data_IF_433490799938
#
_entry.id   IF_433490799938
#
_cell.length_a   1.000
_cell.length_b   1.000
_cell.length_c   1.000
_cell.angle_alpha   90.00
_cell.angle_beta   90.00
_cell.angle_gamma   90.00
#
_symmetry.space_group_name_H-M   'P 1'
#
loop_
_entity.id
_entity.type
_entity.pdbx_description
1 polymer ?
#
# COMPACT_ATOMS: atom_id res chain seq x y z
N UNK A 1 -0.52 8.20 -1.52
CA UNK A 1 -2.04 8.08 -2.58
C UNK A 1 -2.56 6.42 -2.78
N UNK A 2 -1.75 5.57 -3.10
CA UNK A 2 -2.35 4.55 -3.52
C UNK A 2 -3.09 3.66 -2.35
N UNK A 3 -2.30 3.76 -0.97
CA UNK A 3 -2.64 3.24 0.05
C UNK A 3 -3.96 3.37 0.68
N UNK A 4 -3.81 5.04 0.45
CA UNK A 4 -5.18 5.59 1.32
C UNK A 4 -6.37 5.70 0.04
N UNK A 5 -6.65 5.22 -0.80
CA UNK A 5 -7.33 5.12 -2.25
C UNK A 5 -7.56 3.49 -1.70
N UNK A 6 -6.93 2.97 -1.69
CA UNK A 6 -6.96 1.03 -1.11
C UNK A 6 -8.14 0.83 0.53
N UNK A 7 -7.61 1.56 0.72
CA UNK A 7 -8.65 2.45 2.51
C UNK A 7 -9.73 2.76 2.37
N UNK A 8 -9.58 3.61 1.08
CA UNK A 8 -11.20 4.27 0.73
C UNK A 8 -11.80 3.15 0.04
N UNK A 9 -11.51 2.55 -0.69
CA UNK A 9 -11.99 1.39 -1.86
C UNK A 9 -12.58 -0.04 -0.22
N UNK A 10 -11.97 -0.14 0.54
CA UNK A 10 -11.98 -1.13 1.55
C UNK A 10 -13.35 -0.82 2.43
N UNK A 11 -13.16 0.52 2.79
CA UNK A 11 -14.15 1.36 3.17
C UNK A 11 -15.64 1.48 3.33
N UNK A 12 -15.42 1.65 1.73
CA UNK A 12 -16.61 2.13 0.95
C UNK A 12 -17.55 0.43 0.96
N UNK A 13 -16.42 -0.34 0.71
CA UNK A 13 -17.15 -2.04 0.25
C UNK A 13 -17.66 -2.07 1.55
N UNK A 14 -17.09 -2.32 3.09
CA UNK A 14 -17.78 -2.30 3.88
C UNK A 14 -18.90 -1.96 4.33
N UNK A 15 -18.85 -0.77 4.03
CA UNK A 15 -20.68 -0.37 4.45
C UNK A 15 -21.57 -0.60 3.14
N UNK A 16 -20.90 -0.90 1.98
CA UNK A 16 -21.96 -1.42 0.88
C UNK A 16 -22.76 -3.01 1.10
N UNK A 17 -21.55 -3.45 2.31
CA UNK A 17 -21.79 -5.02 2.37
C UNK A 17 -22.62 -4.70 3.84
N UNK A 18 -22.72 -4.14 4.47
CA UNK A 18 -23.34 -3.33 5.69
C UNK A 18 -24.36 -3.61 5.40
N UNK A 19 -25.02 -2.78 4.39
CA UNK A 19 -25.92 -2.18 3.49
C UNK A 19 -26.41 -3.61 2.67
N UNK A 20 -26.03 -4.14 2.03
CA UNK A 20 -26.62 -5.50 1.49
C UNK A 20 -26.93 -6.56 2.43
N UNK A 21 -25.97 -6.81 3.21
CA UNK A 21 -26.65 -7.68 4.66
C UNK A 21 -27.80 -7.05 5.37
N UNK A 22 -28.05 -5.59 5.28
CA UNK A 22 -29.56 -5.11 6.28
C UNK A 22 -30.82 -5.39 4.71
N UNK A 23 -30.42 -5.53 3.22
CA UNK A 23 -31.16 -5.54 2.25
C UNK A 23 -31.55 -7.31 2.67
N UNK A 24 -30.76 -8.14 2.74
CA UNK A 24 -31.04 -9.60 2.55
C UNK A 24 -32.11 -9.53 4.00
N UNK A 25 -31.53 -9.46 5.10
CA UNK A 25 -32.50 -9.22 6.29
C UNK A 25 -33.84 -8.95 5.79
N UNK A 26 -34.00 -7.94 5.16
CA UNK A 26 -35.89 -7.12 4.54
C UNK A 26 -36.24 -8.02 3.55
N UNK A 27 -35.36 -8.69 2.61
CA UNK A 27 -35.67 -10.16 1.63
C UNK A 27 -36.14 -11.17 2.22
N UNK A 28 -37.77 -11.69 1.16
CA UNK A 28 -38.01 -12.84 1.85
C UNK A 28 -38.14 -13.82 1.19
N UNK A 29 -37.41 -13.31 0.03
CA UNK A 29 -36.64 -14.29 -1.02
C UNK A 29 -35.51 -13.60 -1.51
N UNK A 30 -34.49 -14.87 -2.45
CA UNK A 30 -33.60 -14.23 -2.52
C UNK A 30 -33.13 -13.96 -4.38
N UNK A 31 -34.10 -14.91 -4.90
CA UNK A 31 -34.19 -14.92 -6.38
C UNK A 31 -35.28 -14.23 -6.83
N UNK A 32 -34.98 -13.43 -8.15
CA UNK A 32 -36.73 -13.16 -8.49
C UNK A 32 -37.42 -14.00 -9.22
N UNK A 33 -37.09 -15.31 -9.51
CA UNK A 33 -37.39 -16.14 -9.95
C UNK A 33 -38.26 -17.06 -9.26
N UNK A 34 -37.86 -16.50 -8.24
CA UNK A 34 -38.91 -17.42 -7.18
C UNK A 34 -40.33 -16.34 -6.62
N UNK A 35 -40.05 -15.47 -7.01
CA UNK A 35 -40.82 -14.24 -6.47
C UNK A 35 -42.15 -14.49 -7.68
N UNK A 36 -41.59 -14.31 -8.77
CA UNK A 36 -42.34 -14.75 -10.42
C UNK A 36 -43.13 -15.73 -10.19
N UNK A 37 -42.77 -17.01 -9.87
CA UNK A 37 -43.32 -17.90 -9.76
C UNK A 37 -44.27 -18.35 -8.32
N UNK A 38 -43.63 -17.38 -7.25
CA UNK A 38 -44.89 -17.51 -5.88
C UNK A 38 -46.55 -16.72 -6.54
N UNK A 39 -46.25 -15.54 -7.51
CA UNK A 39 -47.27 -14.80 -7.98
C UNK A 39 -47.85 -15.66 -9.18
N UNK A 40 -47.47 -16.45 -10.02
CA UNK A 40 -48.16 -16.81 -10.63
C UNK A 40 -48.86 -18.06 -10.18
N UNK A 41 -48.85 -18.53 -9.06
CA UNK A 41 -49.07 -19.67 -8.15
C UNK A 41 -50.67 -18.74 -7.21
N UNK A 42 -50.25 -17.53 -7.05
CA UNK A 42 -51.25 -16.70 -6.38
C UNK A 42 -52.04 -16.65 -7.57
N UNK A 43 -51.91 -15.68 -8.38
CA UNK A 43 -52.82 -15.45 -9.57
C UNK A 43 -53.21 -16.61 -10.40
N UNK A 44 -53.09 -17.80 -10.24
CA UNK A 44 -53.64 -18.89 -10.86
C UNK A 44 -54.72 -19.76 -9.57
N UNK A 45 -54.25 -19.77 -7.99
CA UNK A 45 -55.31 -19.17 -7.40
C UNK A 45 -56.44 -18.75 -7.06
N UNK A 46 -56.01 -17.15 -7.41
CA UNK A 46 -57.57 -16.58 -7.63
C UNK A 46 -58.14 -16.54 -8.34
N UNK A 47 -57.52 -16.95 -9.92
CA UNK A 47 -58.39 -17.36 -11.09
C UNK A 47 -59.31 -18.44 -11.01
N UNK A 48 -59.25 -19.27 -9.87
CA UNK A 48 -59.47 -21.06 -10.54
C UNK A 48 -60.28 -21.02 -9.01
N UNK A 49 -60.20 -20.64 -7.77
CA UNK A 49 -61.02 -20.99 -6.98
C UNK A 49 -62.01 -19.84 -6.48
N UNK A 50 -63.39 -20.06 -5.71
CA UNK A 50 -64.32 -19.28 -5.37
C UNK A 50 -63.94 -18.78 -3.70
N UNK A 51 -63.16 -17.54 -3.96
CA UNK A 51 -62.75 -16.91 -2.88
C UNK A 51 -64.10 -15.87 -1.92
N UNK A 52 -63.87 -15.85 -1.12
CA UNK A 52 -64.16 -14.80 -0.32
C UNK A 52 -63.81 -13.10 -0.91
N UNK A 53 -64.46 -11.97 -0.93
CA UNK A 53 -64.06 -10.60 -1.23
C UNK A 53 -62.90 -10.08 -0.09
N UNK A 54 -62.98 -10.98 0.72
CA UNK A 54 -62.45 -10.57 1.59
C UNK A 54 -60.86 -11.26 1.88
N UNK A 55 -60.90 -12.33 1.22
CA UNK A 55 -59.45 -13.82 0.93
C UNK A 55 -58.91 -12.79 -0.28
N UNK A 56 -59.29 -12.37 -1.60
CA UNK A 56 -59.27 -12.17 -2.53
C UNK A 56 -58.24 -10.84 -2.32
N UNK A 57 -58.90 -10.06 -1.84
CA UNK A 57 -58.04 -8.57 -1.34
C UNK A 57 -57.07 -8.98 -0.59
N UNK A 58 -56.89 -10.10 0.36
CA UNK A 58 -55.57 -10.63 0.91
C UNK A 58 -54.98 -11.30 0.09
N UNK A 59 -55.19 -11.91 -0.73
CA UNK A 59 -53.80 -12.54 -1.79
C UNK A 59 -53.76 -11.13 -2.70
N UNK A 60 -54.43 -10.59 -3.25
CA UNK A 60 -53.71 -8.94 -3.91
C UNK A 60 -52.65 -8.64 -3.37
N UNK A 61 -52.89 -8.18 -2.53
CA UNK A 61 -51.97 -7.41 -1.33
C UNK A 61 -50.71 -8.59 -0.59
N UNK A 62 -51.05 -9.51 -1.35
CA UNK A 62 -49.55 -10.23 -0.82
C UNK A 62 -49.15 -10.37 -2.55
N UNK A 63 -49.59 -9.95 -3.49
CA UNK A 63 -49.03 -9.58 -4.65
C UNK A 63 -48.06 -8.65 -4.64
N UNK A 64 -48.75 -7.28 -4.37
CA UNK A 64 -48.35 -6.58 -4.44
C UNK A 64 -46.71 -6.17 -3.52
N UNK A 65 -46.89 -6.65 -2.17
CA UNK A 65 -46.00 -7.25 -1.33
C UNK A 65 -44.42 -7.50 -2.61
N UNK A 66 -44.99 -8.89 -3.01
CA UNK A 66 -44.14 -9.91 -3.67
C UNK A 66 -43.53 -8.95 -4.85
N UNK A 67 -44.34 -8.45 -5.32
CA UNK A 67 -44.38 -7.74 -6.29
C UNK A 67 -42.95 -6.32 -6.07
N UNK A 68 -43.17 -5.73 -5.05
CA UNK A 68 -42.21 -4.54 -4.29
C UNK A 68 -40.76 -5.55 -3.47
N UNK A 69 -41.08 -6.63 -3.31
CA UNK A 69 -39.73 -7.52 -2.80
C UNK A 69 -38.82 -7.76 -4.22
N UNK A 70 -39.22 -8.17 -5.29
CA UNK A 70 -38.72 -8.08 -6.45
C UNK A 70 -37.98 -6.90 -6.93
N UNK A 71 -38.25 -5.91 -6.94
CA UNK A 71 -37.68 -4.49 -6.51
C UNK A 71 -36.52 -4.73 -5.99
N UNK A 72 -36.48 -4.46 -4.94
CA UNK A 72 -35.66 -4.77 -3.55
C UNK A 72 -34.06 -5.72 -4.01
N UNK A 73 -34.93 -7.37 -4.49
CA UNK A 73 -33.72 -8.36 -5.01
C UNK A 73 -33.08 -7.57 -5.86
N UNK A 74 -33.63 -6.96 -7.05
CA UNK A 74 -33.04 -6.59 -8.00
C UNK A 74 -31.57 -5.56 -8.06
N UNK A 75 -32.24 -4.68 -6.76
CA UNK A 75 -31.22 -3.49 -6.27
C UNK A 75 -30.27 -4.00 -5.20
N UNK A 76 -30.70 -5.13 -4.65
CA UNK A 76 -29.52 -6.40 -4.10
C UNK A 76 -28.51 -7.06 -4.82
N UNK A 77 -29.36 -7.72 -6.29
CA UNK A 77 -27.99 -8.21 -6.90
C UNK A 77 -27.22 -7.22 -7.83
N UNK A 78 -27.39 -5.56 -8.29
CA UNK A 78 -27.07 -5.09 -8.48
C UNK A 78 -26.01 -4.46 -7.62
N UNK A 79 -26.41 -4.02 -6.31
CA UNK A 79 -25.06 -4.02 -5.52
C UNK A 79 -24.22 -5.06 -5.02
N UNK A 80 -24.58 -6.55 -5.15
CA UNK A 80 -23.57 -7.84 -5.17
C UNK A 80 -22.54 -7.15 -6.36
N UNK A 81 -23.08 -7.26 -7.72
CA UNK A 81 -22.33 -7.16 -9.02
C UNK A 81 -21.26 -6.05 -8.64
N UNK A 82 -21.28 -4.71 -8.34
CA UNK A 82 -20.85 -3.72 -8.07
C UNK A 82 -19.39 -3.87 -6.82
N UNK A 83 -19.96 -4.84 -6.21
CA UNK A 83 -18.96 -5.32 -4.79
C UNK A 83 -17.61 -5.93 -5.42
N UNK A 84 -18.29 -6.58 -6.66
CA UNK A 84 -17.27 -7.76 -7.16
C UNK A 84 -16.74 -7.53 -8.09
N UNK A 85 -17.18 -6.17 -8.93
CA UNK A 85 -16.09 -5.32 -9.89
C UNK A 85 -15.16 -4.57 -9.10
N UNK A 86 -14.94 -4.49 -7.88
CA UNK A 86 -14.11 -3.53 -6.95
C UNK A 86 -13.47 -4.51 -6.28
N UNK A 87 -13.36 -5.70 -6.26
CA UNK A 87 -12.92 -7.28 -5.82
C UNK A 87 -11.66 -6.93 -6.86
N UNK A 88 -11.94 -7.21 -8.02
CA UNK A 88 -11.15 -6.85 -9.10
C UNK A 88 -9.65 -5.74 -8.86
N UNK A 89 -10.45 -4.78 -8.52
CA UNK A 89 -9.76 -3.39 -8.57
C UNK A 89 -8.91 -3.30 -7.23
N UNK A 90 -9.53 -3.81 -6.55
CA UNK A 90 -8.85 -4.22 -4.88
C UNK A 90 -6.96 -4.98 -4.75
N UNK A 91 -7.36 -6.58 -5.70
CA UNK A 91 -6.29 -7.09 -6.18
C UNK A 91 -5.50 -6.37 -7.09
N UNK A 92 -5.42 -5.75 -7.92
CA UNK A 92 -4.60 -4.55 -8.86
C UNK A 92 -3.68 -3.85 -7.81
N UNK A 93 -4.61 -3.00 -6.87
CA UNK A 93 -3.80 -1.91 -5.95
C UNK A 93 -3.09 -2.55 -4.96
N UNK A 94 -3.16 -4.00 -4.05
CA UNK A 94 -2.76 -4.92 -3.50
C UNK A 94 -1.13 -5.23 -4.11
N UNK A 95 -1.43 -5.40 -5.47
CA UNK A 95 -0.56 -6.00 -6.33
C UNK A 95 0.61 -4.74 -6.10
N UNK A 96 0.21 -3.93 -6.92
CA UNK A 96 0.83 -2.11 -6.92
C UNK A 96 1.69 -1.84 -5.81
N UNK A 97 0.89 -2.30 -4.27
CA UNK A 97 1.77 -1.78 -3.34
C UNK A 97 2.61 -2.88 -3.05
N UNK A 98 2.56 -4.10 -3.01
CA UNK A 98 3.41 -5.53 -2.78
C UNK A 98 4.99 -4.64 -3.61
N UNK A 99 4.56 -4.59 -5.06
CA UNK A 99 5.68 -4.12 -5.88
C UNK A 99 6.37 -2.88 -5.15
N UNK A 100 5.72 -1.84 -5.18
CA UNK A 100 6.53 -0.55 -4.76
C UNK A 100 7.18 -1.21 -3.18
N UNK A 101 6.80 -1.66 -2.22
CA UNK A 101 7.36 -2.01 -1.10
C UNK A 101 8.44 -2.87 -1.12
N UNK A 102 8.70 -3.82 -1.83
CA UNK A 102 9.99 -4.15 -2.58
C UNK A 102 10.94 -4.15 -3.27
N UNK A 103 10.55 -2.96 -3.88
CA UNK A 103 11.44 -1.98 -4.30
C UNK A 103 11.99 -1.10 -3.23
N UNK A 104 11.22 -0.17 -2.35
CA UNK A 104 11.44 0.43 -1.30
C UNK A 104 12.61 -0.20 -0.88
N UNK A 105 12.11 -1.42 -0.13
CA UNK A 105 13.04 -2.15 1.04
C UNK A 105 14.53 -2.47 0.28
N UNK A 106 14.51 -2.75 -1.26
CA UNK A 106 15.78 -2.82 -2.05
C UNK A 106 16.44 -1.63 -1.97
N UNK A 107 15.42 -0.35 -2.01
CA UNK A 107 16.13 0.87 -2.04
C UNK A 107 16.67 0.89 -1.00
N UNK A 108 16.19 1.42 0.34
CA UNK A 108 16.69 1.39 2.05
C UNK A 108 17.78 -0.13 2.18
N UNK A 109 17.86 -0.83 1.70
CA UNK A 109 18.76 -1.80 1.49
C UNK A 109 20.21 -1.14 0.97
N UNK A 110 20.32 -0.91 0.08
CA UNK A 110 21.42 0.37 -0.81
C UNK A 110 22.01 1.18 -0.17
N UNK A 111 20.51 2.08 0.12
CA UNK A 111 21.42 3.29 1.14
C UNK A 111 21.86 2.70 2.17
N UNK A 112 21.61 1.98 2.62
CA UNK A 112 22.29 1.65 4.43
C UNK A 112 23.90 1.53 3.93
N UNK A 113 23.88 0.43 2.74
CA UNK A 113 25.49 -0.05 2.21
C UNK A 113 25.90 1.15 1.77
N UNK A 114 25.88 2.08 1.32
CA UNK A 114 25.77 3.68 1.00
C UNK A 114 26.57 4.18 1.71
N UNK A 115 25.72 4.29 2.92
CA UNK A 115 25.91 5.24 4.09
C UNK A 115 27.37 4.46 4.78
N UNK A 116 27.44 2.62 5.06
CA UNK A 116 28.31 2.33 5.68
C UNK A 116 29.19 2.78 5.04
N UNK A 117 29.72 2.79 3.56
CA UNK A 117 30.52 2.83 2.68
C UNK A 117 31.25 4.34 2.74
N UNK A 118 30.38 5.67 2.94
CA UNK A 118 30.82 7.27 3.04
C UNK A 118 31.43 6.78 4.33
N UNK A 119 31.11 6.60 5.22
CA UNK A 119 31.43 6.15 6.78
C UNK A 119 32.80 5.67 7.08
N UNK A 120 32.87 4.33 6.38
CA UNK A 120 34.53 3.83 6.15
C UNK A 120 35.35 4.86 5.52
N UNK A 121 34.93 5.69 4.20
CA UNK A 121 35.56 6.91 3.66
C UNK A 121 36.20 7.84 4.38
N UNK A 122 35.06 8.32 5.12
CA UNK A 122 35.41 9.44 5.81
C UNK A 122 36.29 8.84 7.32
N UNK A 123 36.13 7.81 7.82
CA UNK A 123 36.99 7.93 8.40
C UNK A 123 38.52 7.20 8.21
N UNK A 124 38.31 6.74 7.12
CA UNK A 124 40.11 6.39 6.16
C UNK A 124 40.53 8.00 6.17
N UNK A 125 39.76 8.94 5.60
CA UNK A 125 40.66 10.29 5.51
C UNK A 125 40.45 11.47 6.46
N UNK A 126 39.77 11.01 7.88
CA UNK A 126 40.26 11.70 8.43
C UNK A 126 41.55 10.72 9.77
N UNK A 127 41.47 9.67 9.53
CA UNK A 127 43.10 9.27 9.60
C UNK A 127 44.35 9.81 9.42
N UNK A 128 43.86 9.51 8.07
CA UNK A 128 45.04 10.34 6.98
C UNK A 128 45.10 11.58 7.27
N UNK A 129 44.44 12.31 8.05
CA UNK A 129 44.30 13.79 8.04
C UNK A 129 45.32 13.62 9.43
N UNK A 130 44.65 13.51 10.03
CA UNK A 130 45.43 13.25 11.50
C UNK A 130 47.17 12.97 11.59
N UNK A 131 47.21 11.94 10.68
CA UNK A 131 48.89 11.61 10.39
C UNK A 131 49.80 12.77 9.74
N UNK A 132 49.53 13.68 8.79
CA UNK A 132 49.63 14.45 7.69
C UNK A 132 50.56 15.75 9.03
N UNK A 133 50.31 16.16 10.05
CA UNK A 133 50.63 17.01 10.60
C UNK A 133 52.41 16.96 11.30
N UNK A 134 51.88 15.05 12.15
CA UNK A 134 53.42 15.00 12.40
C UNK A 134 54.41 14.43 11.33
N UNK A 135 53.91 14.17 10.42
CA UNK A 135 55.25 13.95 9.25
C UNK A 135 55.50 15.24 8.65
N UNK A 136 54.47 16.13 8.53
CA UNK A 136 55.16 17.57 8.09
C UNK A 136 56.15 18.23 9.62
N UNK A 137 56.16 17.84 10.62
CA UNK A 137 57.15 18.07 11.36
C UNK A 137 58.30 18.00 11.66
N UNK A 138 58.01 16.19 11.45
CA UNK A 138 59.12 15.25 11.36
C UNK A 138 60.09 15.66 10.09
N UNK A 139 59.55 16.04 8.94
CA UNK A 139 59.92 16.73 7.60
C UNK A 139 60.80 17.96 7.65
N UNK A 140 60.10 18.51 8.73
CA UNK A 140 60.98 20.00 8.68
C UNK A 140 62.02 20.29 10.20
N UNK A 141 62.09 19.32 10.77
CA UNK A 141 63.03 18.81 11.88
C UNK A 141 64.35 18.18 11.05
N UNK A 142 64.01 17.16 10.08
CA UNK A 142 65.18 16.64 9.48
C UNK A 142 65.41 17.67 8.21
N UNK A 143 64.56 18.14 7.84
CA UNK A 143 65.39 19.49 7.01
C UNK A 143 65.97 20.52 7.32
N UNK A 144 65.66 20.84 8.95
CA UNK A 144 66.69 21.53 9.52
C UNK A 144 68.20 20.82 9.85
N UNK A 145 68.04 19.53 10.27
CA UNK A 145 69.01 19.23 10.56
C UNK A 145 69.97 18.93 9.42
N UNK A 146 69.53 18.51 8.30
CA UNK A 146 70.49 18.24 6.70
C UNK A 146 70.86 19.49 6.22
N UNK A 147 70.12 20.91 7.01
CA UNK A 147 70.78 22.02 6.47
C UNK A 147 71.81 22.66 7.67
N UNK A 148 72.15 21.95 8.99
CA UNK A 148 72.99 22.10 9.41
C UNK A 148 74.14 21.49 9.26
N UNK A 149 73.75 20.42 8.92
CA UNK A 149 75.13 19.59 8.41
C UNK A 149 75.63 19.70 6.98
N UNK A 150 74.89 20.47 6.60
CA UNK A 150 75.40 21.20 4.72
C UNK A 150 76.18 22.19 5.18
N UNK A 151 76.06 23.23 6.22
CA UNK A 151 77.09 24.19 6.80
C UNK A 151 77.89 23.77 7.29
N UNK A 152 77.63 23.05 7.98
CA UNK A 152 79.28 22.54 9.16
C UNK A 152 79.81 22.00 7.99
N UNK A 153 79.43 21.20 6.94
CA UNK A 153 80.68 20.38 5.93
C UNK A 153 81.02 22.16 4.88
N UNK A 154 79.95 23.07 4.97
CA UNK A 154 80.56 23.69 4.15
C UNK A 154 81.75 25.03 4.63
N UNK A 155 81.84 24.69 5.94
CA UNK A 155 82.63 25.57 6.43
C UNK A 155 83.97 24.53 7.24
N UNK A 156 83.47 23.62 7.30
CA UNK A 156 85.01 22.74 7.71
C UNK A 156 86.07 22.62 6.01
N UNK A 157 85.16 22.46 5.23
CA UNK A 157 85.44 22.86 3.86
C UNK A 157 86.10 23.91 3.38
N UNK A 158 85.17 25.21 3.63
CA UNK A 158 86.22 26.47 3.85
C UNK A 158 87.65 26.84 4.56
N UNK A 159 87.32 25.73 5.99
CA UNK A 159 88.35 26.60 6.89
C UNK A 159 89.78 25.10 6.31
N UNK A 160 89.56 24.18 5.41
CA UNK A 160 90.48 23.69 4.93
C UNK A 160 91.27 23.80 3.41
N UNK A 161 90.41 25.07 3.29
CA UNK A 161 90.82 25.70 1.67
C UNK A 161 91.94 26.90 2.04
N UNK A 162 91.93 27.38 3.79
CA UNK A 162 92.47 28.64 3.16
C UNK A 162 94.08 27.85 4.35
#
# INVERSE_FOLDING_TARGET
>A
AIRAQLTAVENAREALREEAKSFKQKLSFVNVKQIDSEIASIESHIAHSTLSLVEEKKLVNQIKELRNSRDYVKEYNERLDKMNEDEGLRSEYRKQIGELDTKLNEIKAQENEQRSKLDEVKSKEQAAASDMPSLLDERSKLQEEMRAARDAVRELRGEFKK
#
